data_IF_960739943775
#
_entry.id   IF_960739943775
#
_cell.length_a   1.000
_cell.length_b   1.000
_cell.length_c   1.000
_cell.angle_alpha   90.00
_cell.angle_beta   90.00
_cell.angle_gamma   90.00
#
_symmetry.space_group_name_H-M   'P 1'
#
loop_
_entity.id
_entity.type
_entity.pdbx_description
1 polymer ?
#
# COMPACT_ATOMS: atom_id res chain seq x y z
N UNK A 1 -12.92 -19.47 -9.22
CA UNK A 1 -12.50 -18.13 -9.59
C UNK A 1 -12.52 -17.36 -8.61
N UNK A 2 -14.10 -17.32 -7.53
CA UNK A 2 -14.46 -16.71 -6.81
C UNK A 2 -13.85 -16.80 -5.14
N UNK A 3 -13.30 -18.56 -5.01
CA UNK A 3 -12.74 -18.64 -3.95
C UNK A 3 -10.76 -18.22 -3.83
N UNK A 4 -10.80 -17.98 -5.06
CA UNK A 4 -9.15 -17.54 -4.65
C UNK A 4 -9.32 -16.37 -5.03
N UNK A 5 -10.09 -15.18 -5.35
CA UNK A 5 -10.60 -13.87 -5.26
C UNK A 5 -10.26 -13.45 -3.72
N UNK A 6 -11.46 -14.46 -3.11
CA UNK A 6 -11.32 -14.32 -1.70
C UNK A 6 -9.97 -14.69 -0.70
N UNK A 7 -9.48 -15.52 -1.20
CA UNK A 7 -8.19 -15.82 -0.75
C UNK A 7 -6.78 -15.13 -1.18
N UNK A 8 -7.20 -14.03 -1.99
CA UNK A 8 -6.24 -12.90 -2.27
C UNK A 8 -6.21 -11.82 -1.63
N UNK A 9 -7.63 -11.44 -1.47
CA UNK A 9 -8.05 -10.22 -0.80
C UNK A 9 -8.09 -10.55 0.73
N UNK A 10 -7.89 -12.00 1.38
CA UNK A 10 -7.50 -12.17 2.67
C UNK A 10 -5.74 -12.03 2.87
N UNK A 11 -5.40 -12.33 1.85
CA UNK A 11 -3.90 -12.60 2.39
C UNK A 11 -2.98 -10.74 1.50
N UNK A 12 -3.92 -10.07 1.18
CA UNK A 12 -3.49 -8.32 0.74
C UNK A 12 -4.22 -8.08 1.85
N UNK A 13 -5.28 -7.99 2.42
CA UNK A 13 -5.24 -7.62 4.05
C UNK A 13 -4.14 -7.48 5.34
N UNK A 14 -3.85 -9.07 5.39
CA UNK A 14 -2.50 -9.68 5.96
C UNK A 14 -1.66 -8.84 5.38
N UNK A 15 -1.18 -8.43 4.73
CA UNK A 15 0.16 -7.68 3.75
C UNK A 15 -0.20 -6.33 4.09
N UNK A 16 -1.04 -5.74 4.21
CA UNK A 16 -1.43 -4.50 4.35
C UNK A 16 -1.43 -3.94 5.45
N UNK A 17 -1.68 -4.95 6.51
CA UNK A 17 -1.46 -5.07 8.30
C UNK A 17 -0.01 -4.71 8.00
N UNK A 18 0.80 -5.65 8.06
CA UNK A 18 1.81 -5.25 8.08
C UNK A 18 2.75 -4.09 7.46
N UNK A 19 1.90 -3.60 6.55
CA UNK A 19 2.58 -2.37 5.67
C UNK A 19 2.22 -1.38 6.96
N UNK A 20 1.11 -1.12 7.33
CA UNK A 20 0.47 -0.08 8.49
C UNK A 20 1.79 -0.27 9.73
N UNK A 21 1.68 -1.66 10.27
CA UNK A 21 2.44 -1.81 11.18
C UNK A 21 4.12 -1.29 10.93
N UNK A 22 4.56 -1.28 10.10
CA UNK A 22 5.64 -1.18 9.45
C UNK A 22 5.68 0.81 9.37
N UNK A 23 4.75 1.00 8.61
CA UNK A 23 4.33 2.82 9.04
C UNK A 23 4.09 3.61 10.04
N UNK A 24 3.79 2.42 11.04
CA UNK A 24 3.40 3.05 12.11
C UNK A 24 4.61 3.06 13.30
N UNK A 25 5.68 2.11 13.11
CA UNK A 25 6.85 2.42 13.67
C UNK A 25 7.53 3.22 13.21
N UNK A 26 7.65 3.69 12.14
CA UNK A 26 8.41 4.66 11.14
C UNK A 26 7.86 6.17 11.85
N UNK A 27 6.66 6.54 11.65
CA UNK A 27 5.80 7.54 11.69
C UNK A 27 6.73 7.99 13.44
N UNK A 28 6.41 7.19 14.43
CA UNK A 28 6.83 7.36 15.95
C UNK A 28 8.17 8.01 15.94
N UNK A 29 8.71 7.58 14.70
CA UNK A 29 10.74 7.89 15.09
C UNK A 29 11.01 8.63 13.99
N UNK A 30 10.02 9.52 12.98
CA UNK A 30 10.44 10.63 12.34
C UNK A 30 10.09 11.98 12.64
N UNK A 31 10.62 13.12 12.20
CA UNK A 31 10.07 14.41 12.32
C UNK A 31 10.14 15.13 11.20
N UNK A 32 9.70 16.76 11.28
CA UNK A 32 9.26 17.31 10.24
C UNK A 32 8.30 17.02 9.27
N UNK A 33 8.60 17.38 7.80
CA UNK A 33 8.06 16.92 7.33
C UNK A 33 7.69 15.25 6.61
N UNK A 34 8.44 14.98 7.04
CA UNK A 34 8.51 13.50 6.73
C UNK A 34 7.72 12.79 7.30
N UNK A 35 7.27 13.12 8.70
CA UNK A 35 6.89 12.75 9.72
C UNK A 35 5.37 13.07 9.46
N UNK A 36 4.92 14.09 8.66
CA UNK A 36 3.62 14.59 8.36
C UNK A 36 3.21 13.72 7.27
N UNK A 37 4.26 13.07 6.51
CA UNK A 37 3.79 12.32 5.18
C UNK A 37 3.53 10.91 5.40
N UNK A 38 4.88 10.51 6.43
CA UNK A 38 3.92 9.00 6.79
C UNK A 38 3.08 8.83 7.79
N UNK A 39 2.50 9.69 8.57
CA UNK A 39 1.68 9.95 9.03
C UNK A 39 0.43 9.68 7.96
N UNK A 40 0.39 10.75 7.55
CA UNK A 40 -0.79 10.72 6.05
C UNK A 40 -0.88 9.49 5.67
N UNK A 41 -0.10 8.86 4.91
CA UNK A 41 0.30 7.40 4.49
C UNK A 41 -0.26 6.21 5.21
N UNK A 42 -0.08 6.18 6.77
CA UNK A 42 0.16 4.81 7.39
C UNK A 42 -1.69 5.39 8.11
N UNK A 43 -2.25 6.69 8.44
CA UNK A 43 -3.67 6.38 8.42
C UNK A 43 -4.43 6.07 7.52
N UNK A 44 -4.63 6.31 5.72
CA UNK A 44 -4.79 5.84 5.12
C UNK A 44 -4.64 4.21 4.43
N UNK A 45 -3.57 3.74 5.04
CA UNK A 45 -3.56 2.20 4.87
C UNK A 45 -4.01 1.72 6.23
N UNK A 46 -4.44 2.52 7.07
CA UNK A 46 -4.48 2.02 8.33
C UNK A 46 -6.30 2.01 7.76
N UNK A 47 -6.93 2.75 7.72
CA UNK A 47 -8.25 3.02 6.74
C UNK A 47 -8.72 1.52 6.15
N UNK A 48 -7.87 1.50 5.34
CA UNK A 48 -7.60 0.59 4.14
C UNK A 48 -7.90 -0.82 4.96
N UNK A 49 -7.24 -0.75 5.36
CA UNK A 49 -6.66 -2.20 6.31
C UNK A 49 -8.11 -2.60 6.95
N UNK A 50 -8.76 -1.58 8.15
CA UNK A 50 -10.10 -1.83 8.49
C UNK A 50 -11.35 -2.35 7.63
N UNK A 51 -11.22 -0.79 6.58
CA UNK A 51 -12.29 -1.13 5.60
C UNK A 51 -12.09 -3.04 4.75
N UNK A 52 -11.13 -3.64 4.48
CA UNK A 52 -11.21 -4.72 3.99
C UNK A 52 -11.64 -5.46 4.98
N UNK A 53 -10.67 -5.59 6.52
CA UNK A 53 -11.11 -6.58 7.32
C UNK A 53 -12.56 -6.82 7.36
N UNK A 54 -13.55 -5.65 7.76
CA UNK A 54 -14.95 -5.91 8.13
C UNK A 54 -15.95 -6.28 7.12
N UNK A 55 -15.36 -5.63 5.87
CA UNK A 55 -15.79 -6.76 4.11
C UNK A 55 -15.68 -7.96 4.27
N UNK A 56 -14.51 -8.23 4.15
CA UNK A 56 -14.11 -10.20 4.66
C UNK A 56 -14.95 -10.29 5.26
N UNK A 57 -15.44 -10.00 6.90
CA UNK A 57 -15.85 -10.51 7.81
C UNK A 57 -17.28 -10.74 7.28
N UNK A 58 -17.97 -9.81 6.85
CA UNK A 58 -19.52 -9.61 6.02
C UNK A 58 -19.80 -10.79 5.06
N UNK A 59 -18.81 -10.69 4.34
CA UNK A 59 -18.34 -12.27 3.27
C UNK A 59 -18.42 -13.18 3.73
N UNK A 60 -18.69 -13.50 5.34
CA UNK A 60 -18.20 -14.69 5.70
C UNK A 60 -16.87 -15.29 6.10
N UNK A 61 -16.06 -14.37 5.82
CA UNK A 61 -14.49 -14.91 5.61
C UNK A 61 -14.27 -14.34 6.98
N UNK A 62 -13.76 -15.64 7.73
CA UNK A 62 -12.25 -15.34 9.14
C UNK A 62 -11.29 -14.95 8.95
N UNK A 63 -10.92 -13.57 9.42
CA UNK A 63 -9.18 -13.09 9.04
C UNK A 63 -8.37 -13.11 10.56
N UNK A 64 -8.83 -14.12 11.40
CA UNK A 64 -7.80 -14.12 13.10
C UNK A 64 -6.51 -14.42 12.60
N UNK A 65 -6.02 -15.61 11.96
CA UNK A 65 -4.61 -16.29 12.23
C UNK A 65 -4.11 -15.90 10.85
N UNK A 66 -2.86 -15.19 11.06
CA UNK A 66 -2.28 -14.33 10.28
C UNK A 66 -1.17 -15.60 9.50
N UNK A 67 -1.52 -16.03 8.31
CA UNK A 67 -0.89 -17.26 7.56
C UNK A 67 0.61 -17.00 7.50
N UNK A 68 1.75 -18.26 7.10
CA UNK A 68 2.75 -18.20 6.70
C UNK A 68 3.20 -17.32 5.38
N UNK A 69 4.43 -16.88 5.74
CA UNK A 69 4.77 -16.29 5.01
C UNK A 69 4.89 -17.08 3.36
N UNK A 70 4.85 -18.26 3.41
CA UNK A 70 5.11 -19.53 2.24
C UNK A 70 3.14 -19.36 1.56
N UNK A 71 2.42 -19.35 2.91
CA UNK A 71 0.83 -19.45 2.38
C UNK A 71 0.95 -17.87 1.68
N UNK A 72 1.56 -16.70 2.32
CA UNK A 72 1.21 -15.23 1.48
C UNK A 72 1.61 -15.16 0.24
N UNK A 73 2.44 -15.59 0.10
CA UNK A 73 3.22 -15.08 -1.47
C UNK A 73 2.41 -16.33 -2.46
N UNK A 74 2.00 -17.35 -1.99
CA UNK A 74 0.98 -18.39 -3.14
C UNK A 74 0.03 -17.60 -3.19
N UNK A 75 -0.86 -16.92 -1.84
CA UNK A 75 -1.98 -16.51 -2.01
C UNK A 75 -2.43 -14.51 -2.64
N UNK A 76 -1.17 -13.97 -2.03
CA UNK A 76 -1.30 -12.58 -2.61
C UNK A 76 -0.60 -12.59 -3.78
N UNK A 77 -0.09 -13.56 -4.59
CA UNK A 77 1.21 -13.63 -5.29
C UNK A 77 2.26 -13.14 -4.60
N UNK A 78 3.58 -12.92 -5.47
CA UNK A 78 4.99 -12.65 -5.64
C UNK A 78 4.99 -10.85 -5.63
N UNK A 79 4.32 -10.52 -6.48
CA UNK A 79 3.83 -8.96 -6.51
C UNK A 79 3.68 -8.26 -4.94
N UNK A 80 2.75 -8.67 -4.03
CA UNK A 80 2.54 -7.98 -3.22
C UNK A 80 3.14 -7.95 -2.15
N UNK A 81 3.99 -9.16 -1.67
CA UNK A 81 5.08 -10.08 -1.17
C UNK A 81 6.47 -8.90 -0.87
N UNK A 82 6.92 -9.24 -2.67
CA UNK A 82 7.90 -8.17 -2.60
C UNK A 82 7.77 -6.62 -2.95
N UNK A 83 6.72 -6.02 -3.16
CA UNK A 83 6.53 -4.64 -2.59
C UNK A 83 6.09 -4.54 -1.47
N UNK A 84 6.31 -5.13 -0.40
CA UNK A 84 6.44 -5.23 1.02
C UNK A 84 7.40 -5.23 1.31
N UNK A 85 8.59 -6.08 0.99
CA UNK A 85 9.99 -6.14 1.22
C UNK A 85 10.66 -5.14 1.00
N UNK A 86 10.29 -4.24 -0.69
CA UNK A 86 10.81 -3.41 -1.08
C UNK A 86 10.42 -1.82 -0.30
N UNK A 87 9.06 -1.80 0.41
CA UNK A 87 8.90 -1.00 1.41
C UNK A 87 9.54 -0.82 2.78
N UNK A 88 9.73 -2.10 2.94
CA UNK A 88 10.46 -2.35 4.32
C UNK A 88 12.31 -1.79 4.24
N UNK A 89 12.72 -2.10 3.24
CA UNK A 89 14.02 -1.46 2.38
C UNK A 89 14.04 0.25 2.52
N UNK A 90 12.94 0.38 1.75
CA UNK A 90 12.92 2.16 1.54
C UNK A 90 12.68 2.80 2.84
N UNK A 91 11.91 2.27 4.31
CA UNK A 91 11.82 2.71 4.85
C UNK A 91 13.05 2.60 6.16
N UNK A 92 13.73 1.71 6.18
CA UNK A 92 15.08 1.42 6.47
C UNK A 92 16.43 2.43 5.89
N UNK A 93 16.16 2.63 4.84
CA UNK A 93 17.69 3.91 4.36
C UNK A 93 16.78 5.16 4.56
N UNK A 94 15.34 5.57 4.61
CA UNK A 94 14.19 6.56 4.84
C UNK A 94 15.07 6.75 6.96
N UNK A 95 14.76 5.75 7.77
CA UNK A 95 15.51 6.18 9.00
C UNK A 95 16.97 6.87 8.53
N UNK A 96 17.95 5.61 7.99
CA UNK A 96 19.01 5.96 8.09
C UNK A 96 19.38 7.40 7.33
N UNK A 97 18.88 7.95 6.86
CA UNK A 97 18.96 9.69 5.87
C UNK A 97 18.71 10.10 7.07
N UNK A 98 17.46 10.18 7.69
CA UNK A 98 17.14 11.06 8.91
C UNK A 98 18.17 10.94 9.74
N UNK A 99 19.26 10.25 9.99
CA UNK A 99 19.77 10.34 11.53
C UNK A 99 20.93 11.41 10.74
N UNK A 100 21.16 10.90 9.62
CA UNK A 100 22.30 11.79 8.94
C UNK A 100 21.72 13.63 8.72
N UNK A 101 20.45 13.84 9.10
CA UNK A 101 20.34 14.87 9.01
C UNK A 101 19.91 15.17 6.93
N UNK A 102 19.95 15.09 6.45
CA UNK A 102 20.19 15.03 4.75
C UNK A 102 19.33 13.83 3.77
N UNK A 103 18.16 14.58 3.99
CA UNK A 103 17.16 13.85 2.86
C UNK A 103 17.49 14.13 1.51
N UNK A 104 17.99 12.97 1.08
CA UNK A 104 18.60 13.09 -0.63
C UNK A 104 17.22 12.90 -1.25
N UNK A 105 16.18 13.85 -2.11
CA UNK A 105 15.24 13.62 -2.69
C UNK A 105 15.31 12.68 -4.33
N UNK A 106 16.43 13.10 -4.51
CA UNK A 106 16.69 12.64 -5.87
C UNK A 106 17.19 10.84 -5.71
N UNK A 107 17.94 10.60 -4.35
CA UNK A 107 17.34 8.64 -4.15
C UNK A 107 16.37 8.11 -3.89
N UNK A 108 15.43 9.06 -3.51
CA UNK A 108 14.15 8.41 -3.02
C UNK A 108 12.85 8.50 -4.08
N UNK A 109 12.99 9.21 -5.41
CA UNK A 109 12.47 9.49 -6.66
C UNK A 109 12.65 8.46 -7.68
N UNK A 110 13.27 7.83 -7.93
CA UNK A 110 13.48 6.53 -8.64
C UNK A 110 12.86 4.99 -7.75
N UNK A 111 13.03 5.59 -6.39
CA UNK A 111 11.94 4.46 -6.00
C UNK A 111 10.30 4.35 -5.46
N UNK A 112 9.89 5.74 -5.64
CA UNK A 112 8.77 5.95 -5.40
C UNK A 112 7.98 5.87 -6.76
N UNK A 113 8.66 6.02 -8.33
CA UNK A 113 8.75 5.58 -9.50
C UNK A 113 8.11 4.26 -9.23
N UNK A 114 8.72 3.27 -9.16
CA UNK A 114 8.59 2.15 -8.79
C UNK A 114 7.37 1.65 -8.03
N UNK A 115 7.39 2.06 -6.75
CA UNK A 115 6.31 1.74 -5.87
C UNK A 115 4.93 2.13 -6.88
N UNK A 116 4.75 3.27 -7.81
CA UNK A 116 3.58 3.51 -8.23
C UNK A 116 3.22 2.77 -9.46
N UNK A 117 4.08 2.32 -10.05
CA UNK A 117 4.00 0.88 -10.63
C UNK A 117 3.42 0.06 -10.04
N UNK A 118 3.66 -0.20 -9.31
CA UNK A 118 3.39 -1.64 -8.13
C UNK A 118 1.89 -1.21 -8.06
N UNK A 119 1.62 0.02 -7.35
CA UNK A 119 0.22 0.51 -7.20
C UNK A 119 -0.61 0.48 -8.23
N UNK A 120 -0.06 1.21 -9.41
CA UNK A 120 -1.32 0.86 -10.68
C UNK A 120 -1.49 -0.13 -10.70
N UNK A 121 -0.62 -1.65 -10.80
CA UNK A 121 -0.77 -2.94 -10.69
C UNK A 121 -2.04 -3.49 -9.87
N UNK A 122 -1.76 -3.37 -8.41
CA UNK A 122 -2.71 -3.71 -7.43
C UNK A 122 -4.20 -3.09 -7.97
N UNK A 123 -4.33 -1.50 -8.23
CA UNK A 123 -5.14 -1.11 -8.64
C UNK A 123 -5.67 -1.94 -9.48
N UNK A 124 -5.10 -2.01 -10.46
CA UNK A 124 -6.03 -2.85 -11.68
C UNK A 124 -6.64 -4.28 -11.18
N UNK A 125 -5.58 -4.90 -10.34
CA UNK A 125 -6.30 -6.39 -9.89
C UNK A 125 -7.10 -6.18 -9.19
N UNK A 126 -7.86 -4.84 -8.02
CA UNK A 126 -8.66 -4.78 -7.26
C UNK A 126 -9.88 -4.92 -8.23
N UNK A 127 -9.85 -3.63 -9.49
CA UNK A 127 -10.61 -3.84 -10.53
C UNK A 127 -11.60 -4.73 -10.94
N UNK A 128 -10.25 -5.84 -11.32
CA UNK A 128 -10.84 -7.01 -11.80
C UNK A 128 -11.46 -7.83 -11.15
N UNK A 129 -11.21 -7.59 -9.45
CA UNK A 129 -12.23 -8.99 -8.38
C UNK A 129 -13.36 -8.08 -8.30
N UNK A 130 -13.14 -6.67 -8.20
CA UNK A 130 -14.60 -6.32 -7.83
C UNK A 130 -15.13 -6.56 -9.46
N UNK A 131 -15.07 -6.65 -10.82
CA UNK A 131 -15.59 -6.75 -11.37
C UNK A 131 -16.35 -8.25 -12.38
N UNK A 132 -15.55 -9.25 -11.29
CA UNK A 132 -16.01 -10.34 -11.11
C UNK A 132 -17.02 -11.35 -10.07
N UNK A 133 -16.98 -10.20 -9.14
CA UNK A 133 -17.57 -10.39 -7.53
C UNK A 133 -19.03 -9.31 -7.73
N UNK A 134 -19.09 -8.49 -9.04
CA UNK A 134 -20.34 -7.84 -8.70
C UNK A 134 -21.44 -8.67 -8.68
N UNK A 135 -21.84 -9.19 -9.64
CA UNK A 135 -22.79 -10.47 -10.04
C UNK A 135 -23.03 -11.06 -9.00
N UNK A 136 -22.73 -11.19 -7.91
CA UNK A 136 -23.03 -11.84 -6.83
C UNK A 136 -23.48 -11.04 -5.85
N UNK A 137 -24.65 -11.58 -5.78
CA UNK A 137 -25.53 -10.39 -4.05
C UNK A 137 -24.63 -10.49 -2.56
N UNK A 138 -24.15 -11.64 -2.41
CA UNK A 138 -23.70 -11.95 -1.50
C UNK A 138 -21.93 -11.09 -1.20
N UNK A 139 -21.41 -10.75 -2.47
CA UNK A 139 -20.22 -9.90 -2.59
C UNK A 139 -20.45 -8.36 -2.27
N UNK A 140 -21.73 -7.56 -2.22
CA UNK A 140 -22.03 -6.23 -2.83
C UNK A 140 -21.45 -5.39 -1.98
N UNK A 141 -21.75 -5.66 -0.55
CA UNK A 141 -20.47 -4.95 0.27
C UNK A 141 -19.21 -4.99 0.31
N UNK A 142 -18.41 -5.92 0.01
CA UNK A 142 -17.14 -6.53 -0.46
C UNK A 142 -17.27 -5.50 -1.79
N UNK A 143 -17.53 -5.29 -2.76
CA UNK A 143 -17.55 -4.54 -4.18
C UNK A 143 -17.45 -3.29 -3.92
N UNK A 144 -18.02 -2.87 -2.98
CA UNK A 144 -17.96 -1.35 -2.47
C UNK A 144 -16.65 -1.04 -1.89
N UNK A 145 -16.51 -1.43 -0.67
CA UNK A 145 -15.24 -1.46 0.38
C UNK A 145 -14.45 -1.51 -0.72
N UNK A 146 -14.25 -2.61 -1.64
CA UNK A 146 -12.64 -2.75 -2.53
C UNK A 146 -13.09 -1.05 -4.05
N UNK A 147 -13.96 -0.63 -4.19
CA UNK A 147 -14.42 1.07 -4.67
C UNK A 147 -13.60 1.76 -3.58
N UNK A 148 -13.68 1.85 -2.61
CA UNK A 148 -13.15 2.76 -1.67
C UNK A 148 -11.91 2.50 -1.12
N UNK A 149 -11.14 1.26 -1.38
CA UNK A 149 -10.11 1.16 -1.00
C UNK A 149 -9.05 1.83 -2.46
N UNK A 150 -10.01 1.51 -3.84
CA UNK A 150 -9.06 2.29 -4.94
C UNK A 150 -9.00 3.03 -5.18
N UNK A 151 -10.10 4.18 -4.47
CA UNK A 151 -9.96 5.43 -4.17
C UNK A 151 -9.04 6.02 -3.37
N UNK A 152 -8.63 5.16 -2.53
CA UNK A 152 -7.71 5.59 -1.28
C UNK A 152 -6.37 5.39 -1.90
N UNK A 153 -5.80 4.42 -3.10
CA UNK A 153 -4.83 3.44 -3.29
C UNK A 153 -4.24 4.74 -4.18
N UNK A 154 -5.65 5.41 -5.41
CA UNK A 154 -5.37 6.53 -6.48
C UNK A 154 -5.25 7.81 -5.61
N UNK A 155 -5.40 8.22 -4.55
CA UNK A 155 -4.72 8.75 -3.75
C UNK A 155 -3.57 8.98 -3.34
N UNK A 156 -3.10 8.18 -2.82
CA UNK A 156 -1.47 7.88 -2.68
C UNK A 156 -0.62 7.78 -3.75
N UNK A 157 -1.31 7.21 -4.46
CA UNK A 157 -0.74 7.04 -6.02
C UNK A 157 -0.67 9.19 -6.63
N UNK A 158 -1.60 9.54 -6.35
CA UNK A 158 -1.21 11.16 -6.96
C UNK A 158 -0.46 11.80 -6.25
N UNK A 159 -0.41 11.73 -4.97
CA UNK A 159 0.42 12.36 -3.98
C UNK A 159 1.90 12.00 -4.52
N UNK A 160 2.43 10.21 -4.43
CA UNK A 160 3.53 10.39 -4.96
C UNK A 160 4.20 10.93 -6.04
N UNK A 161 2.55 10.83 -7.19
CA UNK A 161 3.70 11.63 -8.53
C UNK A 161 3.44 13.33 -7.78
N UNK A 162 2.90 13.94 -7.44
CA UNK A 162 3.28 15.13 -7.38
C UNK A 162 4.74 15.48 -6.43
N UNK A 163 5.03 14.54 -5.07
CA UNK A 163 6.12 14.47 -4.57
C UNK A 163 7.51 14.17 -5.84
N UNK A 164 6.94 13.35 -6.98
CA UNK A 164 8.27 13.05 -8.21
C UNK A 164 8.02 14.14 -8.90
N UNK A 165 6.83 15.20 -9.42
CA UNK A 165 7.29 16.10 -9.99
C UNK A 165 7.82 17.52 -9.58
N UNK A 166 7.96 17.71 -8.15
CA UNK A 166 9.00 18.43 -7.10
C UNK A 166 10.06 17.94 -7.29
N UNK A 167 10.34 16.91 -6.92
CA UNK A 167 11.74 16.27 -7.18
C UNK A 167 12.47 16.57 -8.39
N UNK A 168 11.71 16.42 -9.61
CA UNK A 168 12.52 16.77 -10.96
C UNK A 168 12.49 18.16 -11.22
N UNK A 169 11.58 18.90 -10.69
CA UNK A 169 12.13 20.59 -10.76
C UNK A 169 13.59 21.12 -9.95
N UNK A 170 13.57 20.56 -8.92
CA UNK A 170 14.46 20.92 -8.19
C UNK A 170 15.78 20.39 -8.75
N UNK A 171 15.49 19.55 -9.42
CA UNK A 171 17.10 18.67 -10.37
C UNK A 171 16.92 19.54 -11.74
N UNK A 172 16.31 20.38 -12.16
CA UNK A 172 16.38 21.29 -12.94
C UNK A 172 16.60 22.30 -12.98
N UNK A 173 16.74 22.98 -11.41
CA UNK A 173 17.00 24.02 -11.12
C UNK A 173 18.51 24.26 -10.68
N UNK A 174 19.28 23.30 -10.20
CA UNK A 174 20.49 22.90 -9.94
C UNK A 174 21.20 22.36 -11.03
N UNK A 175 21.24 22.69 -12.24
CA UNK A 175 21.67 22.34 -13.60
C UNK A 175 21.74 24.07 -14.61
N UNK A 176 21.57 25.03 -13.94
CA UNK A 176 21.35 26.52 -14.10
C UNK A 176 22.54 27.12 -13.59
#
# INVERSE_FOLDING_TARGET
>A
MVPHILDSLKALYWVLLDLANILGRFVSKSRGDLRLHSFLAYNRIQIIVENLGEALKNAGLVVKDKPSKKRLHKSAGLLAINTLDDVKNLINELKSQCRKRKFDTLKIAPKLEVFNEKLKLVIGFLNLYKQILKNEKAYVNLCFTLQTIIQDLNIILQRHEQFLNEALKLKGTVAT
#
